data_IF_056079665488
#
_entry.id   IF_056079665488
#
_cell.length_a   1.000
_cell.length_b   1.000
_cell.length_c   1.000
_cell.angle_alpha   90.00
_cell.angle_beta   90.00
_cell.angle_gamma   90.00
#
_symmetry.space_group_name_H-M   'P 1'
#
loop_
_entity.id
_entity.type
_entity.pdbx_description
1 polymer ?
#
# COMPACT_ATOMS: atom_id res chain seq x y z
N UNK A 1 8.33 -9.04 -1.01
CA UNK A 1 7.19 -9.59 -0.68
C UNK A 1 5.92 -10.40 -1.47
N UNK A 2 6.82 -11.65 -2.20
CA UNK A 2 6.09 -12.68 -2.62
C UNK A 2 7.10 -13.43 -2.39
N UNK A 3 7.82 -13.87 -1.14
CA UNK A 3 8.50 -14.45 -0.64
C UNK A 3 7.72 -14.68 0.85
N UNK A 4 6.95 -13.64 1.34
CA UNK A 4 6.85 -13.26 2.21
C UNK A 4 4.71 -14.02 2.39
N UNK A 5 4.63 -14.13 1.06
CA UNK A 5 3.29 -14.25 0.63
C UNK A 5 2.23 -13.44 0.53
N UNK A 6 2.79 -11.92 0.76
CA UNK A 6 1.86 -10.66 0.40
C UNK A 6 1.32 -9.86 -0.66
N UNK A 7 2.35 -10.67 -1.57
CA UNK A 7 1.27 -10.33 -2.88
C UNK A 7 1.98 -11.57 -3.95
N UNK A 8 1.05 -11.55 -5.01
CA UNK A 8 1.20 -12.59 -6.32
C UNK A 8 1.24 -12.14 -7.77
N UNK A 9 2.49 -12.19 -8.04
CA UNK A 9 3.15 -11.92 -9.32
C UNK A 9 1.86 -12.84 -10.95
N UNK A 10 1.40 -12.39 -11.75
CA UNK A 10 0.71 -12.79 -12.27
C UNK A 10 0.82 -12.62 -14.16
N UNK A 11 1.43 -13.37 -15.00
CA UNK A 11 2.04 -12.76 -16.23
C UNK A 11 0.60 -12.43 -16.87
N UNK A 12 0.28 -11.20 -17.47
CA UNK A 12 -1.03 -10.73 -17.96
C UNK A 12 -0.49 -10.20 -19.57
N UNK A 13 -1.07 -10.73 -20.33
CA UNK A 13 -0.96 -10.22 -22.07
C UNK A 13 -1.63 -9.06 -22.09
N UNK A 14 -0.99 -7.43 -22.42
CA UNK A 14 -1.40 -6.14 -22.55
C UNK A 14 -2.00 -6.63 -23.86
N UNK A 15 -3.30 -6.08 -24.56
CA UNK A 15 -3.84 -5.66 -26.28
C UNK A 15 -2.94 -5.41 -27.16
N UNK A 16 -1.48 -4.75 -26.56
CA UNK A 16 -0.83 -5.04 -27.83
C UNK A 16 0.32 -5.86 -27.62
N UNK A 17 0.15 -7.42 -27.42
CA UNK A 17 0.83 -8.73 -27.78
C UNK A 17 2.12 -8.60 -26.44
N UNK A 18 2.39 -7.34 -25.66
CA UNK A 18 3.33 -7.31 -24.46
C UNK A 18 3.21 -8.10 -23.47
N UNK A 19 3.82 -8.96 -22.81
CA UNK A 19 3.66 -9.71 -21.59
C UNK A 19 4.10 -9.05 -20.30
N UNK A 20 3.41 -8.62 -19.35
CA UNK A 20 3.65 -7.56 -18.33
C UNK A 20 3.33 -8.43 -16.83
N UNK A 21 4.10 -8.28 -15.64
CA UNK A 21 3.81 -8.80 -14.87
C UNK A 21 3.12 -7.81 -13.49
N UNK A 22 1.49 -8.51 -13.61
CA UNK A 22 0.91 -8.00 -12.61
C UNK A 22 1.00 -8.40 -11.19
N UNK A 23 1.21 -7.77 -10.31
CA UNK A 23 1.27 -8.30 -8.66
C UNK A 23 -0.24 -7.68 -8.03
N UNK A 24 -0.82 -8.59 -7.40
CA UNK A 24 -1.66 -8.35 -6.69
C UNK A 24 -1.78 -8.42 -5.04
N UNK A 25 -1.82 -8.12 -4.29
CA UNK A 25 -2.22 -8.30 -2.76
C UNK A 25 -2.75 -9.43 -2.70
N UNK A 26 -2.16 -10.39 -1.87
CA UNK A 26 -2.84 -11.43 -1.30
C UNK A 26 -3.63 -11.07 0.11
N UNK A 27 -5.04 -11.81 0.75
CA UNK A 27 -5.50 -11.51 1.79
C UNK A 27 -4.52 -11.35 3.22
N UNK A 28 -3.32 -12.17 3.35
CA UNK A 28 -2.74 -11.88 3.90
C UNK A 28 -1.88 -10.03 4.11
N UNK A 29 -1.11 -9.82 2.46
CA UNK A 29 -0.87 -8.36 2.81
C UNK A 29 -2.08 -7.45 2.55
N UNK A 30 -3.27 -7.96 2.28
CA UNK A 30 -4.22 -6.92 2.62
C UNK A 30 -4.54 -6.64 4.41
N UNK A 31 -4.30 -7.78 5.48
CA UNK A 31 -4.06 -7.67 6.63
C UNK A 31 -2.95 -7.00 7.18
N UNK A 32 -1.90 -7.35 6.31
CA UNK A 32 -0.81 -6.65 7.22
C UNK A 32 -1.16 -5.39 7.00
N UNK A 33 -1.52 -4.51 5.49
CA UNK A 33 -1.88 -3.00 5.58
C UNK A 33 -2.34 -2.20 6.71
N UNK A 34 -3.59 -2.93 6.88
CA UNK A 34 -4.31 -2.51 7.78
C UNK A 34 -3.81 -1.58 9.30
N UNK A 35 -2.68 -2.51 9.91
CA UNK A 35 -1.79 -1.41 11.40
C UNK A 35 -1.02 -0.53 10.16
N UNK A 36 -0.47 -0.67 9.43
CA UNK A 36 0.48 0.64 8.62
C UNK A 36 -0.28 1.73 8.36
N UNK A 37 -1.67 1.19 7.78
CA UNK A 37 -2.37 2.56 7.35
C UNK A 37 -2.90 3.63 8.40
N UNK A 38 -3.02 3.00 10.04
CA UNK A 38 -3.64 3.09 11.37
C UNK A 38 -2.27 3.64 11.68
N UNK A 39 -1.29 3.40 11.39
CA UNK A 39 0.10 4.44 11.86
C UNK A 39 0.28 5.84 11.32
N UNK A 40 0.02 5.54 9.52
CA UNK A 40 0.49 6.56 8.64
C UNK A 40 -1.01 7.62 9.52
N UNK A 41 -2.34 7.30 9.33
CA UNK A 41 -3.30 8.05 10.25
C UNK A 41 -2.54 8.75 11.21
N UNK A 42 -1.98 8.50 12.72
CA UNK A 42 -1.98 8.75 13.36
C UNK A 42 -0.48 10.02 13.48
N UNK A 43 0.19 9.60 12.42
CA UNK A 43 1.20 10.34 12.49
C UNK A 43 0.60 11.64 11.56
N UNK A 44 -0.11 11.10 10.44
CA UNK A 44 -0.29 12.75 9.77
C UNK A 44 -1.58 13.37 10.30
N UNK A 45 -2.27 12.74 11.34
CA UNK A 45 -2.70 13.57 12.63
C UNK A 45 -2.02 14.52 13.49
N UNK A 46 -1.05 13.78 13.87
CA UNK A 46 0.11 14.72 14.38
C UNK A 46 0.69 15.99 13.94
N UNK A 47 0.69 15.61 12.95
CA UNK A 47 1.35 16.89 11.96
C UNK A 47 0.36 17.73 11.83
N UNK A 48 -1.13 17.22 11.07
CA UNK A 48 -2.31 18.23 11.08
C UNK A 48 -2.33 19.56 12.62
N UNK A 49 -1.96 18.46 13.36
CA UNK A 49 -2.21 19.49 15.10
C UNK A 49 -0.98 20.50 14.92
N UNK A 50 0.13 19.95 14.63
CA UNK A 50 1.30 20.92 14.52
C UNK A 50 0.87 22.25 13.50
N UNK A 51 0.95 21.95 12.44
CA UNK A 51 0.23 23.04 11.05
C UNK A 51 -0.65 23.35 11.90
N UNK A 52 -1.34 23.35 12.23
CA UNK A 52 -2.46 23.90 13.37
C UNK A 52 -2.12 25.54 14.16
N UNK A 53 -1.06 24.90 15.00
CA UNK A 53 -0.54 25.65 15.82
C UNK A 53 0.19 26.39 15.27
N UNK A 54 1.22 26.58 13.97
CA UNK A 54 2.16 27.20 13.75
C UNK A 54 1.33 28.57 12.85
N UNK A 55 0.07 28.38 12.77
CA UNK A 55 -0.64 28.88 11.77
C UNK A 55 -1.51 29.77 12.85
N UNK A 56 -1.28 29.81 13.84
CA UNK A 56 -2.07 30.91 14.83
C UNK A 56 -0.94 31.50 15.93
#
# INVERSE_FOLDING_TARGET
MEQRRWIRGSWETSDNGRRRRCYRLTPAGKKKLSPLRQEWSELFQALRRLKKVANA
#
